data_IF_392064678181
#
_entry.id   IF_392064678181
#
_cell.length_a   1.000
_cell.length_b   1.000
_cell.length_c   1.000
_cell.angle_alpha   90.00
_cell.angle_beta   90.00
_cell.angle_gamma   90.00
#
_symmetry.space_group_name_H-M   'P 1'
#
loop_
_entity.id
_entity.type
_entity.pdbx_description
1 polymer ?
#
# COMPACT_ATOMS: atom_id res chain seq x y z
N UNK A 1 11.27 24.93 -7.77
CA UNK A 1 10.26 23.87 -7.85
C UNK A 1 10.28 23.59 -9.04
N UNK A 2 9.95 22.15 -10.12
CA UNK A 2 9.58 21.93 -10.98
C UNK A 2 8.54 21.68 -11.66
N UNK A 3 8.08 21.86 -12.95
CA UNK A 3 6.84 21.75 -13.36
C UNK A 3 6.19 20.34 -13.04
N UNK A 4 6.77 19.23 -12.66
CA UNK A 4 6.25 17.76 -12.25
C UNK A 4 5.90 17.96 -10.83
N UNK A 5 6.56 19.18 -9.80
CA UNK A 5 5.72 19.36 -8.51
C UNK A 5 4.21 19.57 -8.07
N UNK A 6 3.74 19.84 -9.13
CA UNK A 6 2.13 19.92 -9.43
C UNK A 6 1.38 18.76 -10.00
N UNK A 7 1.70 17.72 -10.59
CA UNK A 7 1.24 16.88 -10.61
C UNK A 7 1.34 15.77 -10.09
N UNK A 8 2.06 15.53 -9.05
CA UNK A 8 2.01 14.31 -8.02
C UNK A 8 0.71 15.04 -6.94
N UNK A 9 -0.64 13.55 -7.18
CA UNK A 9 -1.33 13.72 -6.37
C UNK A 9 -1.36 13.00 -4.72
N UNK A 10 -0.25 12.34 -4.65
CA UNK A 10 -0.04 11.26 -3.65
C UNK A 10 0.85 12.42 -2.91
N UNK A 11 0.47 13.07 -1.63
CA UNK A 11 1.30 13.45 -0.41
C UNK A 11 1.58 12.56 0.30
N UNK A 12 2.78 12.11 0.64
CA UNK A 12 3.37 10.63 1.23
C UNK A 12 3.19 11.34 2.80
N UNK A 13 2.82 12.86 2.94
CA UNK A 13 2.65 12.65 4.41
C UNK A 13 1.76 12.34 5.31
N UNK A 14 0.70 12.99 3.83
CA UNK A 14 -0.96 12.47 4.36
C UNK A 14 -1.84 11.15 4.32
N UNK A 15 -0.81 10.07 3.80
CA UNK A 15 -1.29 8.84 3.35
C UNK A 15 -1.37 8.37 4.65
N UNK A 16 -2.10 7.19 5.46
CA UNK A 16 -2.34 6.61 6.23
C UNK A 16 -2.51 5.23 5.73
N UNK A 17 -1.86 4.29 6.42
CA UNK A 17 -2.18 2.37 5.92
C UNK A 17 -2.61 1.77 7.29
N UNK A 18 -3.38 1.37 7.22
CA UNK A 18 -4.28 0.48 8.42
C UNK A 18 -5.11 -0.56 8.27
N UNK A 19 -5.03 -1.42 9.52
CA UNK A 19 -4.38 -1.49 10.74
C UNK A 19 -2.73 -1.82 10.94
N UNK A 20 -2.41 -0.78 11.55
CA UNK A 20 -0.98 -1.17 11.88
C UNK A 20 -0.36 -1.20 13.61
N UNK A 21 -0.53 -2.53 14.18
CA UNK A 21 0.09 -3.46 14.23
C UNK A 21 -1.06 -4.01 12.54
N UNK A 22 -0.72 -4.88 11.92
CA UNK A 22 -1.78 -5.75 10.99
C UNK A 22 -1.62 -7.08 11.36
N UNK A 23 -2.53 -7.77 11.88
CA UNK A 23 -2.46 -8.75 12.77
C UNK A 23 -3.15 -9.76 12.33
N UNK A 24 -2.58 -10.86 11.23
CA UNK A 24 -3.17 -12.27 10.50
C UNK A 24 -3.63 -13.41 11.55
N UNK A 25 -4.84 -14.38 11.37
CA UNK A 25 -5.69 -14.02 10.42
C UNK A 25 -6.84 -12.99 10.55
N UNK A 26 -6.48 -12.78 11.92
CA UNK A 26 -8.08 -11.45 12.19
C UNK A 26 -8.04 -10.53 11.51
N UNK A 27 -7.03 -9.84 10.51
CA UNK A 27 -7.23 -8.71 9.83
C UNK A 27 -6.80 -9.44 8.11
N UNK A 28 -7.13 -9.05 7.12
CA UNK A 28 -6.81 -9.25 6.11
C UNK A 28 -7.00 -8.16 5.12
N UNK A 29 -7.31 -7.10 5.49
CA UNK A 29 -7.51 -5.83 4.72
C UNK A 29 -6.97 -4.93 5.28
N UNK A 30 -5.70 -4.32 4.30
CA UNK A 30 -5.40 -3.14 4.13
C UNK A 30 -5.88 -1.39 3.58
N UNK A 31 -6.29 -0.87 4.30
CA UNK A 31 -6.66 0.52 3.55
C UNK A 31 -5.71 1.73 4.13
N UNK A 32 -5.87 2.23 2.94
CA UNK A 32 -5.13 3.39 2.39
C UNK A 32 -6.16 4.84 2.61
N UNK A 33 -5.77 5.80 3.10
CA UNK A 33 -6.95 6.93 3.43
C UNK A 33 -6.20 7.78 3.05
N UNK A 34 -6.62 9.33 2.53
CA UNK A 34 -6.37 10.38 1.33
C UNK A 34 -5.53 9.61 0.57
N UNK A 35 -5.76 8.79 -0.80
CA UNK A 35 -5.97 8.29 -1.77
C UNK A 35 -5.93 9.13 -2.71
N UNK A 36 -5.23 9.84 -3.64
CA UNK A 36 -5.61 10.63 -4.66
C UNK A 36 -6.84 10.10 -5.45
N UNK A 37 -7.48 10.95 -6.02
CA UNK A 37 -7.92 10.47 -7.70
C UNK A 37 -7.67 10.47 -8.98
N UNK A 38 -6.57 9.35 -9.36
CA UNK A 38 -5.50 8.97 -10.25
C UNK A 38 -6.08 8.04 -11.07
N UNK A 39 -5.68 8.19 -12.44
CA UNK A 39 -6.13 7.32 -13.51
C UNK A 39 -5.29 5.65 -12.88
N UNK A 40 -4.42 6.03 -12.69
CA UNK A 40 -2.90 4.67 -11.83
C UNK A 40 -2.62 4.75 -10.94
N UNK A 41 -3.32 3.39 -10.34
CA UNK A 41 -3.07 3.30 -9.17
C UNK A 41 -2.09 2.16 -8.76
N UNK A 42 -1.02 2.36 -8.15
CA UNK A 42 -0.07 0.66 -7.67
C UNK A 42 0.14 0.69 -6.27
N UNK A 43 -0.33 -0.64 -5.77
CA UNK A 43 0.18 -1.27 -4.50
C UNK A 43 1.12 -2.08 -4.32
N UNK A 44 1.76 -1.81 -3.40
CA UNK A 44 3.35 -3.07 -3.60
C UNK A 44 3.39 -3.14 -1.97
N UNK A 45 3.74 -4.38 -1.48
CA UNK A 45 5.03 -4.80 -0.33
C UNK A 45 6.01 -4.96 -0.43
N UNK A 46 6.90 -4.47 0.25
CA UNK A 46 8.54 -4.36 0.20
C UNK A 46 8.84 -4.81 1.73
N UNK A 47 9.96 -5.72 1.60
CA UNK A 47 10.51 -5.97 2.66
C UNK A 47 11.32 -4.70 3.09
N UNK A 48 11.98 -4.83 4.51
CA UNK A 48 12.80 -3.70 4.72
C UNK A 48 14.06 -3.69 3.80
N UNK A 49 14.55 -4.28 3.24
CA UNK A 49 15.77 -4.65 2.15
C UNK A 49 15.46 -3.97 1.13
N UNK A 50 13.90 -3.88 0.94
CA UNK A 50 13.61 -3.41 -0.24
C UNK A 50 13.06 -4.19 -1.79
N UNK A 51 12.90 -5.19 -1.32
CA UNK A 51 12.87 -7.21 -1.92
C UNK A 51 11.60 -6.63 -2.18
N UNK A 52 10.57 -7.08 -3.80
CA UNK A 52 9.13 -6.89 -3.51
C UNK A 52 8.57 -8.20 -3.68
N UNK A 53 7.72 -7.53 -2.35
CA UNK A 53 7.04 -9.28 -1.54
C UNK A 53 5.53 -9.35 -2.12
N UNK A 54 4.73 -8.34 -2.38
CA UNK A 54 3.65 -8.29 -3.11
C UNK A 54 3.20 -7.17 -3.92
N UNK A 55 3.06 -7.87 -5.40
CA UNK A 55 2.28 -6.65 -5.88
C UNK A 55 0.87 -6.81 -6.49
N UNK A 56 -0.11 -6.14 -6.02
CA UNK A 56 -1.30 -6.09 -5.98
C UNK A 56 -1.85 -5.57 -7.20
N UNK A 57 -2.37 -6.53 -8.05
CA UNK A 57 -3.12 -5.91 -9.75
C UNK A 57 -4.03 -5.15 -9.48
N UNK A 58 -4.82 -4.09 -10.57
CA UNK A 58 -5.76 -3.18 -10.70
C UNK A 58 -6.80 -3.85 -10.40
N UNK A 59 -7.43 -5.24 -10.25
CA UNK A 59 -8.10 -6.21 -9.90
C UNK A 59 -8.52 -6.36 -8.20
N UNK A 60 -6.96 -5.79 -7.85
CA UNK A 60 -7.09 -6.44 -6.39
C UNK A 60 -7.38 -5.47 -5.10
N UNK A 61 -7.02 -4.30 -6.29
CA UNK A 61 -7.54 -2.41 -5.88
C UNK A 61 -8.19 -1.99 -5.97
N UNK A 62 -9.34 -1.98 -4.78
CA UNK A 62 -10.53 -1.33 -4.31
C UNK A 62 -10.20 0.21 -3.96
N UNK A 63 -11.25 0.56 -4.90
CA UNK A 63 -10.71 2.37 -4.67
C UNK A 63 -12.49 3.06 -4.40
N UNK A 64 -12.38 3.87 -3.31
CA UNK A 64 -13.85 4.54 -2.81
C UNK A 64 -13.61 6.14 -2.94
N UNK A 65 -14.31 7.13 -3.36
CA UNK A 65 -14.20 8.23 -3.74
C UNK A 65 -14.81 9.35 -2.31
N UNK A 66 -15.52 8.42 -1.21
CA UNK A 66 -16.45 8.94 -0.53
C UNK A 66 -16.63 8.17 1.07
N UNK A 67 -15.38 8.17 1.79
CA UNK A 67 -14.19 8.92 1.95
C UNK A 67 -12.98 8.43 0.72
N UNK A 68 -12.30 9.22 0.50
CA UNK A 68 -11.16 9.15 -0.28
C UNK A 68 -10.32 7.83 0.42
N UNK A 69 -10.08 6.33 0.24
CA UNK A 69 -10.05 5.39 0.30
C UNK A 69 -9.26 4.70 -0.27
N UNK A 70 -8.58 3.70 -0.34
CA UNK A 70 -8.29 2.58 -1.55
C UNK A 70 -7.87 1.04 -0.67
N UNK A 71 -7.91 0.07 -0.61
CA UNK A 71 -7.78 -1.26 -0.16
C UNK A 71 -7.26 -1.97 -0.94
N UNK A 72 -6.90 -3.05 -0.25
CA UNK A 72 -6.29 -4.40 -0.51
C UNK A 72 -6.42 -5.45 -0.04
N UNK A 73 -6.61 -6.75 -0.05
CA UNK A 73 -6.83 -8.16 0.68
C UNK A 73 -4.99 -8.53 0.66
N UNK A 74 -4.59 -8.75 1.31
CA UNK A 74 -3.57 -9.54 2.19
C UNK A 74 -3.44 -10.12 3.32
N UNK A 75 -3.23 -11.93 2.49
CA UNK A 75 -3.33 -12.65 3.63
C UNK A 75 -1.91 -13.37 4.10
N UNK A 76 -0.97 -12.58 3.88
CA UNK A 76 0.49 -12.72 4.29
C UNK A 76 1.06 -13.32 3.57
N UNK A 77 1.43 -13.84 2.17
CA UNK A 77 1.77 -14.32 1.14
C UNK A 77 2.59 -13.67 0.28
N UNK A 78 3.66 -13.73 -0.03
CA UNK A 78 4.39 -13.34 -1.31
C UNK A 78 3.70 -13.26 -2.71
N UNK A 79 4.50 -13.07 -3.46
CA UNK A 79 3.38 -13.52 -5.14
C UNK A 79 3.68 -15.02 -5.21
N UNK A 80 4.72 -15.90 -4.70
CA UNK A 80 4.95 -17.04 -5.21
C UNK A 80 3.95 -18.17 -4.58
N UNK A 81 3.01 -17.51 -3.46
CA UNK A 81 2.30 -18.38 -2.35
C UNK A 81 2.65 -18.43 -1.54
N UNK A 82 3.84 -18.03 -1.00
CA UNK A 82 5.03 -18.70 0.37
C UNK A 82 4.35 -17.49 1.49
N UNK A 83 3.96 -18.17 2.68
CA UNK A 83 3.90 -17.32 3.82
C UNK A 83 4.76 -16.56 4.09
N UNK A 84 4.52 -15.03 4.57
CA UNK A 84 6.33 -14.17 4.95
C UNK A 84 6.19 -14.35 6.12
N UNK A 85 7.52 -14.20 7.10
CA UNK A 85 7.39 -13.95 8.37
C UNK A 85 7.04 -13.05 8.67
N UNK A 86 6.86 -12.28 10.06
CA UNK A 86 6.26 -11.58 10.94
C UNK A 86 6.99 -10.35 11.04
N UNK A 87 7.23 -9.18 11.09
CA UNK A 87 8.19 -8.22 10.69
C UNK A 87 7.75 -7.35 10.39
N UNK A 88 8.60 -5.92 10.48
CA UNK A 88 8.29 -4.77 9.75
C UNK A 88 8.32 -4.91 7.81
N UNK A 89 7.40 -4.14 7.44
CA UNK A 89 7.26 -4.17 5.72
C UNK A 89 7.34 -2.69 5.18
N UNK A 90 7.42 -2.18 4.21
CA UNK A 90 6.63 -1.45 3.68
C UNK A 90 5.96 -1.46 2.38
N UNK A 91 4.59 -0.76 3.07
CA UNK A 91 3.34 -0.53 2.02
C UNK A 91 3.50 0.41 1.19
N UNK A 92 4.18 0.54 -0.16
CA UNK A 92 4.40 1.38 -1.39
C UNK A 92 2.97 1.57 -2.46
N UNK A 93 2.19 3.03 -2.30
CA UNK A 93 1.42 3.35 -3.15
C UNK A 93 2.54 4.10 -4.12
N UNK A 94 2.19 4.57 -5.22
CA UNK A 94 2.65 4.72 -6.65
C UNK A 94 1.46 5.58 -7.63
N UNK A 95 1.39 6.82 -7.98
CA UNK A 95 0.22 6.96 -8.98
C UNK A 95 0.34 7.47 -10.35
N UNK A 96 1.74 6.61 -10.45
CA UNK A 96 2.37 6.37 -11.89
C UNK A 96 3.69 7.64 -12.02
N UNK A 97 3.73 8.87 -11.68
CA UNK A 97 4.42 9.87 -11.10
C UNK A 97 5.43 9.65 -9.82
N UNK A 98 4.50 9.46 -8.57
CA UNK A 98 5.40 9.60 -7.09
C UNK A 98 4.89 8.22 -6.07
N UNK A 99 6.03 7.53 -5.61
CA UNK A 99 5.79 7.29 -4.44
C UNK A 99 5.60 7.45 -2.91
N UNK A 100 4.85 6.99 -2.19
CA UNK A 100 4.79 6.99 -0.50
C UNK A 100 4.72 5.91 -0.17
N UNK A 101 5.70 5.62 1.00
CA UNK A 101 6.13 3.85 1.41
C UNK A 101 5.56 4.56 2.88
N UNK A 102 5.05 3.58 3.21
CA UNK A 102 4.49 3.67 5.18
C UNK A 102 5.32 2.29 5.67
N UNK A 103 5.52 2.51 6.60
CA UNK A 103 5.62 1.44 7.40
C UNK A 103 4.54 0.49 8.00
N UNK A 104 4.55 -0.60 8.16
CA UNK A 104 3.69 -1.69 8.03
C UNK A 104 4.04 -2.92 9.04
N UNK A 105 4.07 -3.61 10.20
CA UNK A 105 4.12 -4.28 11.56
C UNK A 105 3.59 -5.32 11.08
N UNK A 106 3.63 -6.86 10.63
CA UNK A 106 2.86 -7.99 10.24
C UNK A 106 3.33 -8.69 11.34
N UNK A 107 1.76 -8.92 12.39
CA UNK A 107 1.99 -9.86 13.06
C UNK A 107 1.04 -11.17 13.18
N UNK A 108 1.53 -12.39 13.55
CA UNK A 108 0.71 -13.37 13.71
C UNK A 108 0.05 -13.70 14.78
#
# INVERSE_FOLDING_TARGET
KAFGDFLSAVDAAKIFVFPNPFRLPAVTKITVMNVPIVSKLSMRIHSIAGELIRLFTDREIMVRLDPDEAYVEWDGKNNSGQAVVPGVYLFVLNDGTVSAAKKIMLLR
#
